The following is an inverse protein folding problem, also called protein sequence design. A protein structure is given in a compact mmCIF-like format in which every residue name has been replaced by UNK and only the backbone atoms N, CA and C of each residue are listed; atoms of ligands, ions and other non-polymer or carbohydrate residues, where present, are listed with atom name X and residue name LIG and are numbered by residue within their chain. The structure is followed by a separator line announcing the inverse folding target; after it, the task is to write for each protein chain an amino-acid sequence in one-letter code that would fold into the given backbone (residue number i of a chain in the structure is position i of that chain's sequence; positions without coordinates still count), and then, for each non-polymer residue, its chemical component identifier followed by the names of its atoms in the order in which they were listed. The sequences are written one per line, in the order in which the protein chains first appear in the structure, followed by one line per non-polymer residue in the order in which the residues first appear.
data_IF_871731852940
#
_entry.id   IF_871731852940
#
_cell.length_a   1.000
_cell.length_b   1.000
_cell.length_c   1.000
_cell.angle_alpha   90.00
_cell.angle_beta   90.00
_cell.angle_gamma   90.00
#
_symmetry.space_group_name_H-M   'P 1'
#
loop_
_entity.id
_entity.type
_entity.pdbx_description
1 polymer ?
#
# COMPACT_ATOMS: atom_id res chain seq x y z
N UNK A 1 -7.58 76.85 -34.14
CA UNK A 1 -6.19 77.34 -34.30
C UNK A 1 -5.65 75.66 -34.14
N UNK A 2 -4.79 75.47 -34.95
CA UNK A 2 -3.79 74.06 -34.78
C UNK A 2 -3.88 72.92 -34.72
N UNK A 3 -3.87 72.04 -35.69
CA UNK A 3 -2.92 71.48 -36.47
C UNK A 3 -1.96 71.20 -35.55
N UNK A 4 -1.19 69.60 -35.77
CA UNK A 4 -1.10 69.43 -36.58
C UNK A 4 -1.11 67.42 -36.61
N UNK A 5 -1.29 67.07 -37.79
CA UNK A 5 -1.16 65.80 -38.47
C UNK A 5 0.24 65.26 -38.14
N UNK A 6 -0.25 64.14 -38.35
CA UNK A 6 1.19 62.72 -37.95
C UNK A 6 1.03 61.55 -38.47
N UNK A 7 1.60 61.97 -39.51
CA UNK A 7 1.47 60.10 -40.47
C UNK A 7 2.12 58.41 -39.64
N UNK A 8 1.65 57.70 -39.92
CA UNK A 8 2.27 56.43 -39.20
C UNK A 8 3.54 55.92 -39.90
N UNK A 9 4.54 55.46 -39.24
CA UNK A 9 5.41 54.95 -40.09
C UNK A 9 5.56 53.14 -39.29
N UNK A 10 5.14 52.46 -40.84
CA UNK A 10 5.64 51.36 -41.28
C UNK A 10 5.74 50.28 -40.35
N UNK A 11 5.25 49.25 -40.80
CA UNK A 11 5.11 47.91 -40.26
C UNK A 11 6.48 47.67 -40.70
N UNK A 12 7.16 46.74 -39.16
CA UNK A 12 8.18 46.19 -38.98
C UNK A 12 7.43 45.06 -38.83
N UNK A 13 7.77 43.38 -39.49
CA UNK A 13 7.42 42.41 -39.24
C UNK A 13 8.57 41.53 -38.19
N UNK A 14 8.32 41.78 -36.73
CA UNK A 14 8.55 40.92 -35.74
C UNK A 14 8.38 39.54 -36.03
N UNK A 15 9.38 38.51 -36.67
CA UNK A 15 9.64 37.29 -36.46
C UNK A 15 8.71 36.80 -35.26
N UNK A 16 7.94 36.11 -35.90
CA UNK A 16 7.12 34.78 -34.98
C UNK A 16 8.28 33.73 -34.55
N UNK A 17 8.78 33.69 -33.31
CA UNK A 17 9.31 32.98 -33.39
C UNK A 17 9.00 31.41 -32.26
N UNK A 18 8.65 30.72 -33.63
CA UNK A 18 8.09 29.15 -32.65
C UNK A 18 9.20 28.95 -32.02
N UNK A 19 9.32 29.08 -30.74
CA UNK A 19 10.02 27.44 -30.10
C UNK A 19 9.08 26.37 -29.93
N UNK A 20 9.97 25.45 -30.99
CA UNK A 20 9.27 24.41 -30.58
C UNK A 20 9.89 23.69 -29.17
N UNK A 21 9.18 23.81 -27.89
CA UNK A 21 9.51 22.99 -26.72
C UNK A 21 8.84 21.47 -27.51
N UNK A 22 9.91 21.31 -27.60
CA UNK A 22 9.74 19.41 -27.73
C UNK A 22 9.11 19.01 -26.60
N UNK A 23 7.86 18.16 -26.54
CA UNK A 23 7.46 17.97 -25.67
C UNK A 23 8.25 16.24 -25.31
N UNK A 24 8.43 16.65 -24.18
CA UNK A 24 9.40 15.41 -23.62
C UNK A 24 8.47 14.26 -23.39
N UNK A 25 8.74 13.38 -24.35
CA UNK A 25 7.75 11.98 -24.56
C UNK A 25 7.44 11.20 -22.61
N UNK A 26 5.96 11.33 -23.07
CA UNK A 26 5.96 10.21 -21.48
C UNK A 26 6.74 9.09 -21.56
N UNK A 27 7.35 8.65 -20.48
CA UNK A 27 7.74 7.60 -20.85
C UNK A 27 7.13 6.33 -20.30
N UNK A 28 6.00 5.87 -21.23
CA UNK A 28 4.76 5.12 -21.42
C UNK A 28 5.87 4.10 -21.74
N UNK A 29 5.68 3.15 -20.63
CA UNK A 29 6.00 1.62 -20.35
C UNK A 29 6.91 0.87 -21.61
N UNK A 30 8.45 0.67 -21.71
CA UNK A 30 9.06 -0.36 -21.69
C UNK A 30 8.97 -1.84 -21.40
N UNK A 31 8.39 -2.94 -22.12
CA UNK A 31 8.39 -4.30 -21.67
C UNK A 31 10.11 -4.69 -20.77
N UNK A 32 9.24 -4.34 -19.42
CA UNK A 32 10.24 -4.86 -18.16
C UNK A 32 10.76 -6.11 -18.47
N UNK A 33 11.40 -6.62 -18.89
CA UNK A 33 11.99 -8.09 -19.19
C UNK A 33 12.86 -8.54 -18.03
N UNK A 34 12.42 -8.90 -16.96
CA UNK A 34 12.84 -9.26 -15.25
C UNK A 34 11.59 -9.06 -14.53
N UNK A 35 11.93 -10.01 -13.57
CA UNK A 35 11.26 -10.30 -12.46
C UNK A 35 10.96 -9.12 -11.63
N UNK A 36 9.86 -8.66 -11.24
CA UNK A 36 9.59 -7.32 -10.25
C UNK A 36 10.10 -7.99 -9.09
N UNK A 37 10.79 -6.76 -8.48
CA UNK A 37 11.39 -6.62 -6.91
C UNK A 37 10.32 -6.83 -5.95
N UNK A 38 10.36 -6.94 -4.69
CA UNK A 38 9.53 -6.43 -3.52
C UNK A 38 9.63 -4.88 -3.41
N UNK A 39 9.20 -4.44 -2.71
CA UNK A 39 9.31 -2.76 -2.37
C UNK A 39 10.06 -2.63 -1.07
N UNK A 40 11.30 -2.10 -1.15
CA UNK A 40 12.08 -1.94 -0.15
C UNK A 40 11.10 -2.07 1.37
N UNK A 41 11.75 -2.71 2.59
CA UNK A 41 11.38 -2.88 3.92
C UNK A 41 11.23 -1.67 4.62
N UNK A 42 9.74 -1.60 5.02
CA UNK A 42 9.30 -0.64 5.73
C UNK A 42 9.02 -0.51 7.62
N UNK A 43 8.84 0.26 8.09
CA UNK A 43 8.65 -0.12 9.89
C UNK A 43 7.20 -0.09 9.21
N UNK A 44 6.25 -0.74 10.44
CA UNK A 44 5.01 -0.82 10.51
C UNK A 44 4.68 1.14 11.67
N UNK A 45 3.61 1.88 11.14
CA UNK A 45 3.19 2.92 11.68
C UNK A 45 2.04 2.75 13.02
N UNK A 46 1.53 1.51 13.08
CA UNK A 46 0.84 1.21 14.38
C UNK A 46 0.97 -0.17 14.32
N UNK A 47 1.00 -1.19 15.50
CA UNK A 47 0.80 -2.45 15.83
C UNK A 47 0.65 -2.51 17.18
N UNK A 48 0.03 -3.54 17.27
CA UNK A 48 -0.51 -4.15 18.84
C UNK A 48 -1.42 -5.52 19.19
N UNK A 49 -1.78 -6.52 20.29
CA UNK A 49 -2.05 -7.25 20.13
C UNK A 49 -3.77 -6.63 20.37
N UNK A 50 -4.41 -7.88 19.87
CA UNK A 50 -5.75 -8.03 20.02
C UNK A 50 -6.93 -9.13 20.49
N UNK A 51 -6.77 -9.05 21.63
CA UNK A 51 -7.99 -10.25 22.37
C UNK A 51 -8.97 -10.79 21.65
N UNK A 52 -8.79 -11.76 21.02
CA UNK A 52 -10.22 -12.70 20.07
C UNK A 52 -10.59 -13.51 21.00
N UNK A 53 -10.22 -14.10 22.00
CA UNK A 53 -10.68 -14.78 22.62
C UNK A 53 -9.79 -14.93 24.49
N UNK A 54 -10.87 -16.04 25.20
CA UNK A 54 -10.29 -16.14 26.62
C UNK A 54 -9.24 -16.23 26.97
N UNK A 55 -8.24 -17.18 25.52
CA UNK A 55 -7.14 -17.57 25.51
C UNK A 55 -6.05 -16.96 24.08
N UNK A 56 -7.13 -16.73 23.24
CA UNK A 56 -5.98 -16.29 22.07
C UNK A 56 -5.73 -14.45 22.15
N UNK A 57 -4.57 -14.34 21.71
CA UNK A 57 -4.27 -12.95 21.61
C UNK A 57 -3.62 -12.83 20.44
N UNK A 58 -3.75 -12.12 19.13
CA UNK A 58 -3.35 -11.83 17.52
C UNK A 58 -2.70 -10.01 17.55
N UNK A 59 -1.25 -10.70 17.30
CA UNK A 59 -0.67 -9.75 16.09
C UNK A 59 -1.23 -9.03 15.18
N UNK A 60 -1.48 -7.71 15.47
CA UNK A 60 -1.48 -7.02 14.00
C UNK A 60 -0.60 -6.04 14.19
N UNK A 61 -0.12 -5.52 12.57
CA UNK A 61 0.23 -4.31 12.47
C UNK A 61 0.32 -3.48 10.94
N UNK A 62 0.38 -2.32 10.98
CA UNK A 62 0.01 -1.83 9.96
C UNK A 62 1.02 -0.73 9.12
N UNK A 63 1.19 -0.78 8.19
CA UNK A 63 2.41 -0.35 7.48
C UNK A 63 2.24 0.80 6.04
N UNK A 64 3.13 1.32 4.94
CA UNK A 64 2.43 2.01 4.07
C UNK A 64 1.96 3.19 4.31
N UNK A 65 0.66 3.88 3.15
CA UNK A 65 0.11 4.70 3.43
C UNK A 65 -1.14 4.33 3.70
N UNK A 66 -0.92 5.17 5.31
CA UNK A 66 -2.61 5.09 6.36
C UNK A 66 -3.70 5.68 5.47
N UNK A 67 -3.76 6.46 4.35
CA UNK A 67 -4.69 6.83 3.66
C UNK A 67 -4.86 5.88 2.32
N UNK A 68 -4.30 4.62 1.98
CA UNK A 68 -3.90 4.02 0.53
C UNK A 68 -5.00 3.18 1.38
N UNK A 69 -4.92 2.03 -0.30
CA UNK A 69 -6.29 0.91 -0.75
C UNK A 69 -5.88 -0.39 1.12
N UNK A 70 -6.89 -0.38 1.50
CA UNK A 70 -6.46 -1.65 2.18
C UNK A 70 -6.09 -2.76 1.76
N UNK A 71 -5.09 -3.90 2.42
CA UNK A 71 -4.12 -5.54 2.10
C UNK A 71 -4.43 -5.84 3.38
N UNK A 72 -5.04 -6.90 3.43
CA UNK A 72 -4.70 -7.77 4.51
C UNK A 72 -3.93 -9.11 3.95
N UNK A 73 -2.48 -9.23 4.55
CA UNK A 73 -1.56 -10.11 3.76
C UNK A 73 -2.04 -11.45 5.34
N UNK A 74 -2.34 -12.55 4.38
CA UNK A 74 -2.57 -13.50 5.07
C UNK A 74 -1.11 -15.03 4.99
N UNK A 75 -0.96 -15.16 5.77
CA UNK A 75 0.35 -15.79 5.96
C UNK A 75 0.27 -17.09 5.77
N UNK A 76 1.34 -17.80 5.05
CA UNK A 76 1.37 -19.47 5.12
C UNK A 76 1.50 -20.25 6.11
N UNK A 77 2.01 -21.22 6.16
CA UNK A 77 2.25 -22.51 7.05
C UNK A 77 1.24 -23.63 7.09
N UNK A 78 0.36 -23.97 7.65
CA UNK A 78 -0.31 -22.78 8.78
C UNK A 78 0.92 -23.13 9.92
N UNK A 79 1.18 -22.09 10.74
CA UNK A 79 1.77 -21.44 12.07
C UNK A 79 3.27 -20.75 11.79
N UNK A 80 3.01 -20.08 10.47
CA UNK A 80 4.60 -19.72 9.96
C UNK A 80 4.77 -18.34 10.31
N UNK A 81 3.74 -17.52 10.93
CA UNK A 81 3.85 -16.19 11.15
C UNK A 81 4.20 -15.02 9.66
N UNK A 82 4.91 -13.63 10.22
CA UNK A 82 5.11 -12.92 9.32
C UNK A 82 6.06 -11.83 9.77
N UNK A 83 7.05 -11.59 8.83
CA UNK A 83 8.27 -11.00 9.13
C UNK A 83 7.98 -9.76 8.48
N UNK A 84 9.16 -8.50 8.32
CA UNK A 84 9.46 -7.34 7.66
C UNK A 84 9.13 -7.29 6.27
N UNK A 85 9.46 -8.61 5.84
CA UNK A 85 9.84 -8.61 4.27
C UNK A 85 8.20 -8.74 3.76
N UNK A 86 6.90 -9.32 4.48
CA UNK A 86 5.62 -9.18 3.40
C UNK A 86 4.99 -7.66 3.20
N UNK A 87 5.80 -7.24 4.00
CA UNK A 87 5.86 -5.59 3.42
C UNK A 87 5.61 -5.23 2.01
N UNK A 88 6.85 -5.61 1.78
CA UNK A 88 7.39 -5.46 0.37
C UNK A 88 6.83 -6.30 -1.04
N UNK A 89 5.69 -6.89 -0.53
CA UNK A 89 4.82 -7.14 -1.86
C UNK A 89 3.62 -6.10 -2.33
N UNK A 90 3.51 -5.01 -1.70
CA UNK A 90 2.85 -4.13 -1.65
C UNK A 90 3.27 -2.17 -1.84
N UNK A 91 3.33 -1.34 -2.86
CA UNK A 91 3.44 -0.90 -3.39
C UNK A 91 2.61 0.73 -2.37
N UNK A 92 4.51 0.79 -0.96
CA UNK A 92 3.84 1.55 0.48
C UNK A 92 3.24 2.84 -0.02
N UNK A 93 3.31 3.95 -1.01
CA UNK A 93 2.71 4.54 -1.62
C UNK A 93 0.90 4.56 -1.74
N UNK A 94 0.63 3.27 -2.16
CA UNK A 94 -0.79 3.09 -2.53
C UNK A 94 -1.01 2.05 -1.63
N UNK A 95 -0.80 1.37 -0.52
CA UNK A 95 -1.44 0.57 -0.19
C UNK A 95 -1.47 0.86 1.47
N UNK A 96 -2.63 0.83 2.47
CA UNK A 96 -2.05 0.22 3.62
C UNK A 96 -2.37 -1.07 4.09
N UNK A 97 -1.28 -1.57 4.34
CA UNK A 97 -0.74 -2.70 4.56
C UNK A 97 -0.80 -3.33 5.79
N UNK A 98 -2.12 -4.73 6.21
CA UNK A 98 -2.03 -5.37 7.46
C UNK A 98 -1.38 -6.39 7.16
N UNK A 99 -0.62 -6.86 8.57
CA UNK A 99 0.39 -8.03 8.90
C UNK A 99 -0.53 -8.20 10.10
N UNK A 100 -0.91 -9.57 9.74
CA UNK A 100 -1.70 -10.29 11.25
C UNK A 100 -0.57 -11.83 11.18
N UNK A 101 -0.18 -12.07 12.56
CA UNK A 101 0.00 -13.09 12.54
C UNK A 101 -1.05 -14.46 13.38
N UNK A 102 -1.34 -15.41 12.51
CA UNK A 102 -2.50 -16.48 13.43
C UNK A 102 -2.04 -16.47 14.45
N UNK A 103 -3.50 -17.38 15.35
CA UNK A 103 -3.00 -18.53 16.73
C UNK A 103 -2.14 -18.85 16.96
N UNK A 104 -1.29 -19.15 17.77
CA UNK A 104 -0.32 -19.96 18.06
C UNK A 104 1.07 -19.32 17.14
N UNK A 105 1.37 -18.68 16.70
CA UNK A 105 2.36 -18.55 16.21
C UNK A 105 2.99 -17.11 15.97
N UNK A 106 4.10 -16.94 14.96
CA UNK A 106 4.95 -15.22 15.49
C UNK A 106 4.67 -14.38 16.95
N UNK A 107 4.26 -13.72 16.58
CA UNK A 107 4.06 -12.71 17.72
C UNK A 107 2.41 -12.91 18.48
N UNK A 108 1.46 -13.46 17.91
CA UNK A 108 0.63 -14.24 18.38
C UNK A 108 0.63 -15.01 19.47
N UNK A 109 0.08 -14.38 20.51
CA UNK A 109 -0.33 -15.82 22.37
C UNK A 109 -0.96 -16.27 22.01
N UNK A 110 -1.04 -17.19 22.82
CA UNK A 110 0.02 -18.23 23.21
C UNK A 110 0.73 -18.32 22.18
N UNK A 111 1.92 -19.07 22.49
CA UNK A 111 2.89 -19.38 21.21
C UNK A 111 2.38 -20.96 21.24
N UNK A 112 2.40 -21.58 20.23
CA UNK A 112 2.19 -23.05 20.27
C UNK A 112 1.01 -23.52 20.63
N UNK A 113 -0.20 -22.57 20.53
CA UNK A 113 -1.26 -22.76 21.60
C UNK A 113 -2.15 -23.85 20.13
N UNK A 114 -2.81 -24.56 20.59
CA UNK A 114 -3.83 -25.47 19.87
C UNK A 114 -5.42 -25.51 19.57
N UNK A 115 -5.50 -25.45 21.07
CA UNK A 115 -6.73 -25.04 21.77
C UNK A 115 -8.01 -23.79 21.15
N UNK A 116 -8.87 -24.35 20.14
CA UNK A 116 -9.46 -23.15 19.17
C UNK A 116 -8.57 -22.99 18.21
N UNK A 117 -7.76 -23.67 17.88
CA UNK A 117 -7.13 -22.71 16.45
C UNK A 117 -7.54 -23.61 15.36
N UNK A 118 -8.58 -23.41 14.76
CA UNK A 118 -9.22 -23.89 13.56
C UNK A 118 -9.40 -23.31 12.39
N UNK A 119 -10.31 -23.48 11.59
CA UNK A 119 -9.91 -22.34 10.21
C UNK A 119 -10.81 -21.68 10.21
N UNK A 120 -12.21 -21.82 11.30
CA UNK A 120 -13.45 -21.11 10.95
C UNK A 120 -12.64 -19.69 12.55
N UNK A 121 -12.15 -19.81 13.12
CA UNK A 121 -11.58 -19.44 14.65
C UNK A 121 -10.77 -18.50 13.49
N UNK A 122 -9.46 -18.95 12.99
CA UNK A 122 -8.87 -17.97 11.84
C UNK A 122 -9.26 -16.88 10.96
N UNK A 123 -10.41 -17.42 10.54
CA UNK A 123 -11.47 -16.55 10.07
C UNK A 123 -12.26 -15.06 10.33
N UNK A 124 -12.97 -15.73 11.53
CA UNK A 124 -13.42 -15.02 12.64
C UNK A 124 -12.50 -13.98 13.16
N UNK A 125 -10.80 -14.39 13.55
CA UNK A 125 -9.73 -13.27 14.32
C UNK A 125 -9.59 -12.08 12.73
N UNK A 126 -9.52 -12.40 11.90
CA UNK A 126 -8.86 -11.78 10.42
C UNK A 126 -10.55 -10.60 10.59
N UNK A 127 -11.67 -11.22 10.75
CA UNK A 127 -12.74 -10.33 10.81
C UNK A 127 -12.74 -9.26 12.34
N UNK A 128 -12.35 -9.70 12.94
CA UNK A 128 -12.22 -8.77 14.57
C UNK A 128 -10.97 -8.07 14.61
N UNK A 129 -9.81 -8.27 13.71
CA UNK A 129 -8.78 -7.79 13.20
C UNK A 129 -9.60 -6.00 12.48
N UNK A 130 -9.74 -6.99 11.16
CA UNK A 130 -10.77 -5.57 10.30
C UNK A 130 -11.63 -4.60 10.96
N UNK A 131 -12.77 -5.16 11.51
CA UNK A 131 -13.22 -3.95 12.42
C UNK A 131 -12.34 -3.53 13.33
N UNK A 132 -11.52 -4.06 14.33
CA UNK A 132 -10.62 -3.15 15.08
C UNK A 132 -9.93 -2.06 14.64
N UNK A 133 -9.66 -1.95 13.11
CA UNK A 133 -8.42 -1.02 12.57
C UNK A 133 -9.87 -0.22 11.46
N UNK A 134 -10.90 -1.06 11.57
CA UNK A 134 -11.91 0.34 10.71
C UNK A 134 -12.36 0.30 9.64
N UNK A 135 -11.61 -0.89 9.26
CA UNK A 135 -11.58 -0.88 7.69
C UNK A 135 -12.33 -1.87 7.30
N UNK A 136 -13.50 -1.21 5.98
CA UNK A 136 -14.91 -1.54 5.39
C UNK A 136 -14.33 -3.19 4.63
N UNK A 137 -13.76 -2.84 4.21
CA UNK A 137 -13.35 -3.80 2.93
C UNK A 137 -11.69 -3.55 2.64
N UNK A 138 -11.31 -4.87 2.24
CA UNK A 138 -9.88 -5.14 1.89
C UNK A 138 -9.76 -6.11 0.74
N UNK A 139 -8.45 -5.98 0.22
CA UNK A 139 -7.63 -6.81 -0.45
C UNK A 139 -6.73 -7.96 0.08
N UNK A 140 -7.75 -8.93 0.11
CA UNK A 140 -6.97 -10.38 0.54
C UNK A 140 -5.59 -11.09 -0.08
N UNK A 141 -4.84 -10.66 0.34
CA UNK A 141 -3.16 -11.54 -0.45
C UNK A 141 -3.14 -12.59 0.55
N UNK A 142 -2.97 -13.74 -0.20
CA UNK A 142 -2.27 -15.15 0.57
C UNK A 142 -2.03 -16.05 -0.13
N UNK A 143 -1.17 -16.82 0.05
CA UNK A 143 0.01 -17.42 -0.87
C UNK A 143 0.17 -19.06 0.44
N UNK A 144 0.06 -20.21 -0.55
CA UNK A 144 -0.08 -21.55 0.03
C UNK A 144 -0.97 -21.61 0.69
N UNK A 145 -1.23 -21.93 2.32
CA UNK A 145 -2.17 -22.32 3.21
C UNK A 145 -2.80 -20.21 3.12
N UNK A 146 -1.73 -19.25 2.90
CA UNK A 146 -2.97 -18.30 3.42
C UNK A 146 -4.03 -17.99 1.72
#
# INVERSE_FOLDING_TARGET
GGSCCGTPPRTVRRALSFTMAAAAGSAADAPVSGRREMYPAMEPFNSGMLKVSDVHSIYYEESGNKAGKPAVFVHGGPGGGTSGTERGFFDPAKYRIVLIDQRGCGKSTPHAEIEGNTTWDLVSDIEAVRKHLGIEKWLPFGGSWG
#
